data_IF_992092050164
#
_entry.id   IF_992092050164
#
_cell.length_a   1.000
_cell.length_b   1.000
_cell.length_c   1.000
_cell.angle_alpha   90.00
_cell.angle_beta   90.00
_cell.angle_gamma   90.00
#
_symmetry.space_group_name_H-M   'P 1'
#
loop_
_entity.id
_entity.type
_entity.pdbx_description
1 polymer ?
#
# COMPACT_ATOMS: atom_id res chain seq x y z
N UNK A 1 14.73 -3.40 -6.62
CA UNK A 1 13.67 -3.86 -6.56
C UNK A 1 12.61 -3.85 -5.53
N UNK A 2 11.72 -3.52 -4.76
CA UNK A 2 11.51 -3.35 -3.75
C UNK A 2 11.10 -4.50 -2.62
N UNK A 3 10.23 -5.91 -3.45
CA UNK A 3 10.01 -6.83 -3.25
C UNK A 3 11.55 -7.62 -2.50
N UNK A 4 12.89 -6.86 -2.89
CA UNK A 4 13.94 -7.49 -2.15
C UNK A 4 14.89 -6.56 -1.39
N UNK A 5 14.24 -5.66 -0.83
CA UNK A 5 14.91 -4.84 0.24
C UNK A 5 14.01 -5.42 1.64
N UNK A 6 15.03 -6.09 1.99
CA UNK A 6 14.36 -6.47 3.81
C UNK A 6 13.81 -5.33 4.59
N UNK A 7 12.96 -5.39 4.89
CA UNK A 7 12.15 -3.77 5.50
C UNK A 7 11.03 -4.16 6.49
N UNK A 8 10.70 -3.50 7.29
CA UNK A 8 9.77 -3.54 8.84
C UNK A 8 8.54 -3.55 8.13
N UNK A 9 8.31 -2.49 7.12
CA UNK A 9 7.47 -2.48 6.34
C UNK A 9 6.85 -1.95 4.86
N UNK A 10 6.16 -2.17 4.11
CA UNK A 10 5.76 -1.92 2.92
C UNK A 10 4.91 -1.14 2.57
N UNK A 11 4.86 0.25 2.41
CA UNK A 11 3.46 1.47 2.10
C UNK A 11 3.51 0.86 0.48
N UNK A 12 2.48 0.61 0.21
CA UNK A 12 1.56 0.46 -1.33
C UNK A 12 0.59 1.49 -1.91
N UNK A 13 0.44 2.42 -2.44
CA UNK A 13 -0.26 3.37 -2.98
C UNK A 13 -1.29 2.15 -3.75
N UNK A 14 -2.60 2.64 -3.44
CA UNK A 14 -3.73 1.90 -4.32
C UNK A 14 -4.98 2.80 -4.70
N UNK A 15 -5.16 3.01 -6.21
CA UNK A 15 -6.08 3.50 -6.61
C UNK A 15 -7.41 2.64 -6.30
N UNK A 16 -8.54 3.38 -6.24
CA UNK A 16 -9.68 2.82 -6.59
C UNK A 16 -10.27 2.53 -7.92
N UNK A 17 -10.10 1.12 -8.06
CA UNK A 17 -10.76 0.54 -9.18
C UNK A 17 -10.04 -0.67 -9.28
N UNK A 18 -9.97 -1.32 -10.75
CA UNK A 18 -9.36 -2.72 -10.43
C UNK A 18 -7.62 -2.77 -10.61
N UNK A 19 -7.51 -1.43 -11.48
CA UNK A 19 -5.76 -1.74 -11.95
C UNK A 19 -5.03 -1.46 -10.66
N UNK A 20 -4.04 -1.93 -10.31
CA UNK A 20 -2.96 -1.84 -9.34
C UNK A 20 -2.55 -0.59 -10.55
N UNK A 21 -1.49 -0.10 -9.77
CA UNK A 21 0.04 0.25 -10.04
C UNK A 21 0.83 -1.13 -10.50
N UNK A 22 1.76 -0.60 -12.00
CA UNK A 22 2.45 -1.47 -11.93
C UNK A 22 3.81 -1.97 -11.38
N UNK A 23 3.63 -1.07 -10.32
CA UNK A 23 5.00 -1.65 -9.16
C UNK A 23 4.25 -2.38 -8.12
N UNK A 24 2.49 -2.02 -7.68
CA UNK A 24 2.06 -2.89 -7.18
C UNK A 24 1.41 -4.12 -7.35
N UNK A 25 1.54 -4.39 -8.76
CA UNK A 25 0.79 -5.27 -9.29
C UNK A 25 2.59 -6.74 -9.19
N UNK A 26 3.32 -6.05 -9.27
CA UNK A 26 4.66 -6.98 -8.92
C UNK A 26 4.52 -7.59 -7.81
N UNK A 27 4.43 -6.62 -6.87
CA UNK A 27 4.32 -7.13 -5.70
C UNK A 27 2.92 -8.03 -5.36
N UNK A 28 2.15 -7.53 -5.88
CA UNK A 28 1.00 -8.67 -5.56
C UNK A 28 1.10 -9.85 -6.15
N UNK A 29 1.75 -9.94 -7.37
CA UNK A 29 2.16 -11.38 -7.82
C UNK A 29 3.24 -11.94 -6.84
N UNK A 30 3.81 -11.42 -6.66
CA UNK A 30 5.00 -12.03 -5.61
C UNK A 30 4.02 -12.22 -4.16
N UNK A 31 2.97 -11.66 -3.74
CA UNK A 31 2.37 -12.08 -2.41
C UNK A 31 1.33 -13.15 -2.86
N UNK A 32 0.97 -13.74 -3.96
CA UNK A 32 0.19 -14.56 -4.08
C UNK A 32 -1.35 -13.94 -4.43
N UNK A 33 -1.24 -12.99 -4.89
CA UNK A 33 -2.45 -12.12 -5.15
C UNK A 33 -3.51 -11.21 -3.87
N UNK A 34 -2.31 -11.41 -2.59
CA UNK A 34 -2.84 -10.67 -0.94
C UNK A 34 -3.55 -9.61 -1.55
N UNK A 35 -2.80 -8.29 -2.27
CA UNK A 35 -3.63 -6.94 -2.54
C UNK A 35 -4.85 -7.01 -2.95
N UNK A 36 -4.80 -7.69 -4.49
CA UNK A 36 -6.04 -7.96 -5.53
C UNK A 36 -7.10 -8.64 -4.42
N UNK A 37 -6.66 -9.77 -3.55
CA UNK A 37 -7.80 -10.38 -3.32
C UNK A 37 -8.40 -9.58 -1.77
N UNK A 38 -7.61 -8.97 -1.00
CA UNK A 38 -8.36 -7.48 -0.44
C UNK A 38 -9.22 -7.07 -0.86
N UNK A 39 -9.27 -6.15 -2.14
CA UNK A 39 -9.53 -5.82 -3.46
C UNK A 39 -10.90 -6.06 -3.73
N UNK A 40 -10.87 -6.96 -4.11
CA UNK A 40 -12.04 -8.04 -4.32
C UNK A 40 -12.63 -8.66 -3.41
N UNK A 41 -12.50 -8.63 -2.25
CA UNK A 41 -13.22 -8.86 -1.03
C UNK A 41 -13.87 -8.04 -0.71
N UNK A 42 -13.55 -7.03 -1.10
CA UNK A 42 -13.67 -5.76 -0.60
C UNK A 42 -13.50 -5.45 1.45
N UNK A 43 -12.36 -6.22 1.25
CA UNK A 43 -11.84 -6.01 2.61
C UNK A 43 -11.10 -4.65 2.67
N UNK A 44 -10.55 -4.36 2.05
CA UNK A 44 -9.78 -2.65 1.81
C UNK A 44 -10.65 -1.84 0.83
N UNK A 45 -11.22 -0.49 1.11
CA UNK A 45 -11.90 0.66 -0.08
C UNK A 45 -10.07 0.90 0.30
N UNK A 46 -10.25 1.51 -1.46
CA UNK A 46 -9.00 2.43 -1.47
C UNK A 46 -9.57 3.63 -1.83
N UNK A 47 -10.49 3.93 -1.08
CA UNK A 47 -10.93 5.90 -0.55
C UNK A 47 -9.69 6.67 -0.32
N UNK A 48 -9.76 7.89 -0.20
CA UNK A 48 -8.43 8.62 -0.45
C UNK A 48 -8.41 9.01 1.27
N UNK A 49 -6.99 8.68 1.84
CA UNK A 49 -6.58 8.18 2.84
C UNK A 49 -6.75 7.33 4.11
N UNK A 50 -7.83 6.53 3.27
CA UNK A 50 -7.67 4.91 4.03
C UNK A 50 -6.27 4.36 3.71
N UNK A 51 -6.34 3.77 5.18
CA UNK A 51 -5.06 3.02 5.47
C UNK A 51 -5.51 2.22 5.56
N UNK A 52 -4.74 0.57 5.47
CA UNK A 52 -5.15 -1.07 6.09
C UNK A 52 -3.54 -1.75 6.50
N UNK A 53 -3.59 -1.62 7.79
CA UNK A 53 -2.13 -2.88 8.03
C UNK A 53 -2.33 -4.08 7.75
N UNK A 54 -1.68 -5.12 7.23
CA UNK A 54 -1.64 -6.30 6.81
C UNK A 54 -0.31 -6.83 7.68
N UNK A 55 -0.48 -7.55 8.53
CA UNK A 55 0.67 -7.69 9.30
C UNK A 55 1.63 -8.73 8.54
N UNK A 56 1.26 -9.15 7.72
CA UNK A 56 1.86 -10.50 7.30
C UNK A 56 1.74 -10.49 5.55
N UNK A 57 2.69 -10.23 5.16
CA UNK A 57 3.75 -9.94 3.71
C UNK A 57 4.16 -11.39 2.90
N UNK A 58 3.43 -12.88 2.36
CA UNK A 58 4.40 -13.67 2.25
C UNK A 58 4.65 -13.06 0.55
N UNK A 59 6.14 -13.97 0.61
CA UNK A 59 7.10 -13.85 -0.59
C UNK A 59 7.95 -12.27 -0.94
N UNK A 60 6.99 -11.51 -0.10
CA UNK A 60 8.03 -9.77 0.15
C UNK A 60 9.15 -9.80 1.38
N UNK A 61 9.89 -9.09 1.00
CA UNK A 61 11.10 -9.24 2.05
C UNK A 61 10.36 -7.92 3.21
N UNK A 62 9.59 -8.39 3.24
CA UNK A 62 8.52 -7.29 4.26
C UNK A 62 8.21 -8.06 5.52
N UNK A 63 7.76 -7.81 6.35
CA UNK A 63 7.43 -8.01 7.76
C UNK A 63 5.78 -8.03 7.16
N UNK A 64 5.43 -6.48 7.03
CA UNK A 64 4.02 -6.61 7.11
C UNK A 64 3.69 -5.34 5.56
N UNK A 65 2.74 -5.23 5.22
CA UNK A 65 2.11 -4.50 4.03
C UNK A 65 1.22 -2.89 4.54
N UNK A 66 1.60 -1.92 4.60
CA UNK A 66 0.28 -0.69 4.74
C UNK A 66 -0.43 -0.12 3.30
N UNK A 67 -1.51 -0.73 3.26
CA UNK A 67 -2.17 -0.45 2.06
C UNK A 67 -2.61 1.01 2.20
N UNK A 68 -2.81 2.00 1.14
CA UNK A 68 -2.65 3.83 1.16
C UNK A 68 -3.84 4.10 -0.10
N UNK A 69 -5.06 4.37 0.07
CA UNK A 69 -6.30 4.62 -0.62
C UNK A 69 -5.92 6.22 -1.65
N UNK A 70 -5.52 5.84 -2.76
CA UNK A 70 -5.27 7.40 -3.56
C UNK A 70 -6.49 7.81 -3.91
N UNK A 71 -7.87 7.30 -4.10
CA UNK A 71 -9.32 7.74 -4.50
C UNK A 71 -9.37 7.30 -6.06
N UNK A 72 -9.78 7.82 -6.61
CA UNK A 72 -10.05 7.87 -8.05
C UNK A 72 -8.97 8.45 -9.09
N UNK A 73 -8.19 7.65 -9.47
CA UNK A 73 -6.98 7.99 -10.42
C UNK A 73 -7.11 9.25 -10.86
N UNK A 74 -8.18 10.00 -11.66
CA UNK A 74 -8.73 10.76 -11.97
C UNK A 74 -8.87 12.27 -11.53
N UNK A 75 -9.04 12.03 -10.07
CA UNK A 75 -8.89 12.69 -8.78
C UNK A 75 -7.50 12.95 -7.96
N UNK A 76 -6.17 12.12 -8.51
CA UNK A 76 -5.23 12.34 -7.72
C UNK A 76 -4.79 13.52 -7.70
N UNK A 77 -5.08 14.63 -7.84
CA UNK A 77 -3.70 15.61 -8.01
C UNK A 77 -2.98 15.94 -6.27
N UNK A 78 -1.98 16.54 -6.16
CA UNK A 78 -0.90 17.39 -5.07
C UNK A 78 -1.90 16.93 -4.08
N UNK A 79 -2.85 17.95 -3.89
CA UNK A 79 -3.64 17.93 -2.42
C UNK A 79 -3.88 16.34 -1.86
N UNK A 80 -4.77 15.74 -3.16
CA UNK A 80 -5.04 14.37 -2.46
C UNK A 80 -3.46 13.24 -2.23
N UNK A 81 -2.93 13.35 -3.14
CA UNK A 81 -1.39 12.93 -2.72
C UNK A 81 -0.49 12.88 -1.60
N UNK A 82 -0.94 14.58 -0.98
CA UNK A 82 -0.57 14.98 0.44
C UNK A 82 -1.11 14.16 1.56
N UNK A 83 -2.56 14.47 1.35
CA UNK A 83 -3.84 13.37 2.16
C UNK A 83 -3.34 11.97 2.23
N UNK A 84 -3.07 11.58 1.14
CA UNK A 84 -2.80 10.14 1.58
C UNK A 84 -1.38 9.88 2.01
N UNK A 85 -0.10 10.66 1.61
CA UNK A 85 0.80 10.59 2.41
C UNK A 85 0.81 10.65 3.95
N UNK A 86 0.38 11.75 3.97
CA UNK A 86 -0.32 12.08 5.65
C UNK A 86 -0.65 11.28 6.62
N UNK A 87 -1.74 10.10 5.61
CA UNK A 87 -2.48 9.08 6.34
C UNK A 87 -1.59 7.91 6.86
N UNK A 88 -0.62 7.61 5.59
CA UNK A 88 0.41 6.28 5.89
C UNK A 88 1.33 7.17 6.89
N UNK A 89 1.61 8.50 6.97
CA UNK A 89 2.75 8.87 8.09
C UNK A 89 1.73 8.41 9.46
N UNK A 90 0.90 8.89 9.44
CA UNK A 90 0.19 8.81 10.87
C UNK A 90 0.04 7.08 11.08
N UNK A 91 -0.29 6.33 10.21
CA UNK A 91 -0.45 4.46 10.13
C UNK A 91 1.00 4.30 10.60
N UNK A 92 1.67 5.04 9.78
CA UNK A 92 3.37 4.10 10.19
C UNK A 92 3.95 4.47 12.06
N UNK A 93 3.60 6.06 11.99
CA UNK A 93 3.83 6.32 13.61
C UNK A 93 3.20 5.97 14.84
N UNK A 94 2.26 4.93 14.46
CA UNK A 94 1.77 3.63 15.47
C UNK A 94 2.19 2.57 15.74
N UNK A 95 3.13 2.21 15.01
CA UNK A 95 3.75 1.17 14.61
C UNK A 95 5.16 1.13 15.47
N UNK A 96 5.79 -0.18 16.21
CA UNK A 96 6.59 -0.39 16.82
C UNK A 96 7.98 -0.67 15.51
N UNK A 97 8.40 0.26 15.02
CA UNK A 97 9.59 0.05 13.72
C UNK A 97 10.12 1.09 13.37
N UNK A 98 11.43 0.91 12.89
CA UNK A 98 12.47 1.30 12.94
C UNK A 98 12.34 2.48 11.57
N UNK A 99 12.22 1.30 10.53
CA UNK A 99 12.19 1.55 9.09
C UNK A 99 10.76 1.28 8.07
N UNK A 100 10.45 2.25 6.86
CA UNK A 100 9.80 1.69 6.16
C UNK A 100 10.15 2.19 4.70
N UNK A 101 9.83 1.27 3.74
CA UNK A 101 9.64 1.76 2.34
C UNK A 101 8.28 1.89 1.38
N UNK A 102 8.40 3.07 0.83
CA UNK A 102 7.40 3.32 0.24
C UNK A 102 7.37 3.11 -0.81
N UNK A 103 6.59 2.49 -1.95
CA UNK A 103 6.74 2.69 -3.27
C UNK A 103 5.37 3.11 -4.33
N UNK A 104 6.23 4.40 -4.17
CA UNK A 104 5.43 5.28 -5.18
C UNK A 104 6.41 5.66 -6.65
N UNK A 105 5.23 4.76 -7.90
CA UNK A 105 6.27 4.57 -8.57
C UNK A 105 5.02 3.61 -10.21
#
# INVERSE_FOLDING_TARGET
NPAKAETACLVLPVYKGSDLLPSVAKLDDASERLIGQLLERGDFDAALGNTQLVPFAPGLGADRILLVGLGERAKCQEAAFIKALDAAMVALTKLPIDEANATFA
#
